data_IF_438391736078
#
_entry.id   IF_438391736078
#
_cell.length_a   1.000
_cell.length_b   1.000
_cell.length_c   1.000
_cell.angle_alpha   90.00
_cell.angle_beta   90.00
_cell.angle_gamma   90.00
#
_symmetry.space_group_name_H-M   'P 1'
#
loop_
_entity.id
_entity.type
_entity.pdbx_description
1 polymer ?
#
# COMPACT_ATOMS: atom_id res chain seq x y z
N UNK A 1 14.22 -55.48 42.71
CA UNK A 1 14.69 -54.28 42.63
C UNK A 1 14.05 -53.53 42.22
N UNK A 2 13.49 -51.80 42.45
CA UNK A 2 12.63 -51.27 41.60
C UNK A 2 14.08 -50.49 40.95
N UNK A 3 14.06 -49.47 39.75
CA UNK A 3 14.98 -48.96 39.04
C UNK A 3 15.04 -47.29 39.66
N UNK A 4 16.10 -46.69 39.49
CA UNK A 4 16.29 -45.53 40.51
C UNK A 4 15.57 -44.44 39.87
N UNK A 5 15.28 -43.28 40.55
CA UNK A 5 14.00 -42.42 40.72
C UNK A 5 14.55 -41.09 39.91
N UNK A 6 15.42 -41.20 38.81
CA UNK A 6 16.34 -39.65 38.57
C UNK A 6 16.22 -39.12 36.70
N UNK A 7 14.99 -39.70 36.22
CA UNK A 7 14.85 -39.35 35.07
C UNK A 7 13.20 -38.63 35.03
N UNK A 8 12.91 -37.84 35.99
CA UNK A 8 11.85 -36.97 35.55
C UNK A 8 12.11 -35.18 36.67
N UNK A 9 12.61 -35.01 35.35
CA UNK A 9 13.13 -33.41 35.78
C UNK A 9 11.72 -32.78 34.29
N UNK A 10 10.53 -32.41 35.03
CA UNK A 10 9.82 -31.66 34.06
C UNK A 10 9.80 -30.16 34.04
N UNK A 11 10.18 -29.65 32.97
CA UNK A 11 10.95 -27.95 32.84
C UNK A 11 9.56 -27.30 33.89
N UNK A 12 9.44 -26.05 35.03
CA UNK A 12 8.37 -25.80 35.61
C UNK A 12 8.27 -24.32 34.83
N UNK A 13 7.12 -24.94 34.09
CA UNK A 13 6.65 -23.82 33.16
C UNK A 13 6.01 -22.65 33.90
N UNK A 14 6.26 -21.22 34.00
CA UNK A 14 5.66 -20.88 35.16
C UNK A 14 4.02 -20.32 34.41
N UNK A 15 3.38 -20.35 35.15
CA UNK A 15 2.10 -19.63 34.81
C UNK A 15 1.77 -18.44 33.69
N UNK A 16 1.10 -18.61 32.34
CA UNK A 16 1.41 -17.43 31.67
C UNK A 16 0.37 -16.47 32.21
N UNK A 17 0.93 -15.32 32.82
CA UNK A 17 -0.29 -14.17 33.52
C UNK A 17 -0.46 -13.19 32.37
N UNK A 18 -2.28 -13.07 32.21
CA UNK A 18 -3.54 -12.81 31.29
C UNK A 18 -2.57 -11.35 30.24
N UNK A 19 -2.29 -10.75 31.36
CA UNK A 19 -1.60 -8.98 31.16
C UNK A 19 -0.32 -9.55 30.44
N UNK A 20 0.41 -10.59 30.45
CA UNK A 20 1.91 -10.83 29.38
C UNK A 20 1.18 -11.26 28.32
N UNK A 21 -0.30 -12.27 27.82
CA UNK A 21 -0.32 -12.60 26.93
C UNK A 21 -0.73 -11.93 26.07
N UNK A 22 -1.98 -10.37 26.87
CA UNK A 22 -2.78 -9.88 26.20
C UNK A 22 -1.75 -8.59 25.37
N UNK A 23 -0.37 -8.69 26.01
CA UNK A 23 0.47 -7.33 25.29
C UNK A 23 1.49 -8.32 24.20
N UNK A 24 1.67 -9.70 24.69
CA UNK A 24 2.23 -10.36 23.28
C UNK A 24 1.24 -10.71 21.93
N UNK A 25 0.11 -10.49 22.78
CA UNK A 25 -1.03 -10.84 21.19
C UNK A 25 -1.21 -9.14 20.63
N UNK A 26 -1.68 -8.06 20.84
CA UNK A 26 -1.42 -6.84 20.53
C UNK A 26 -0.41 -6.25 20.03
N UNK A 27 0.71 -6.26 20.52
CA UNK A 27 2.05 -6.55 19.65
C UNK A 27 2.32 -7.29 18.14
N UNK A 28 1.80 -8.59 18.31
CA UNK A 28 1.97 -9.58 17.17
C UNK A 28 0.32 -9.08 16.30
N UNK A 29 -0.80 -8.82 16.76
CA UNK A 29 -1.66 -8.53 15.50
C UNK A 29 -1.35 -7.02 15.28
N UNK A 30 -0.70 -6.34 16.08
CA UNK A 30 -0.43 -4.76 15.88
C UNK A 30 0.78 -4.93 14.37
N UNK A 31 1.48 -5.80 14.73
CA UNK A 31 2.59 -5.96 13.39
C UNK A 31 1.93 -6.57 12.36
N UNK A 32 1.20 -7.59 12.08
CA UNK A 32 0.48 -8.32 11.18
C UNK A 32 -0.56 -7.05 10.37
N UNK A 33 -1.63 -6.10 10.93
CA UNK A 33 -2.46 -5.32 11.12
C UNK A 33 -2.04 -3.84 10.61
N UNK A 34 -0.75 -3.90 10.88
CA UNK A 34 0.17 -2.21 10.39
C UNK A 34 -0.12 -2.18 9.07
N UNK A 35 0.43 -2.94 8.27
CA UNK A 35 0.05 -2.59 6.20
C UNK A 35 -1.13 -2.78 5.89
N UNK A 36 -2.00 -2.33 6.70
CA UNK A 36 -3.70 -2.12 6.50
C UNK A 36 -4.31 -0.73 7.16
N UNK A 37 -2.82 -0.65 7.49
CA UNK A 37 -3.13 1.40 8.39
C UNK A 37 -2.36 2.27 6.85
N UNK A 38 -2.22 1.23 6.20
CA UNK A 38 -1.76 2.50 4.51
C UNK A 38 -3.08 2.83 4.36
N UNK A 39 -3.06 4.22 4.31
CA UNK A 39 -4.50 4.67 3.94
C UNK A 39 -5.07 3.85 2.11
N UNK A 40 -5.82 4.12 2.07
CA UNK A 40 -6.77 3.71 0.35
C UNK A 40 -6.21 4.68 -0.50
N UNK A 41 -5.64 6.16 0.18
CA UNK A 41 -5.17 7.12 -0.96
C UNK A 41 -3.56 6.78 -1.17
N UNK A 42 -3.09 5.48 -1.14
CA UNK A 42 -1.56 4.99 -1.65
C UNK A 42 -2.31 3.79 -2.74
N UNK A 43 -3.10 3.41 -2.14
CA UNK A 43 -3.67 2.41 -3.79
C UNK A 43 -5.27 2.75 -4.26
N UNK A 44 -4.42 3.28 -5.40
CA UNK A 44 -5.33 3.66 -6.96
C UNK A 44 -6.03 5.38 -6.23
N UNK A 45 -5.07 6.21 -5.82
CA UNK A 45 -5.64 7.50 -5.92
C UNK A 45 -5.47 8.77 -6.77
N UNK A 46 -4.59 7.35 -8.05
CA UNK A 46 -4.46 8.52 -9.25
C UNK A 46 -4.59 7.59 -10.30
N UNK A 47 -5.24 6.84 -10.62
CA UNK A 47 -5.52 5.65 -11.36
C UNK A 47 -5.62 6.51 -12.89
N UNK A 48 -5.56 7.76 -12.97
CA UNK A 48 -5.16 8.25 -14.19
C UNK A 48 -4.69 9.83 -13.76
N UNK A 49 -3.88 10.64 -14.61
CA UNK A 49 -3.72 11.60 -14.63
C UNK A 49 -4.04 12.72 -15.02
N UNK A 50 -4.76 14.15 -14.51
CA UNK A 50 -5.26 15.14 -15.56
C UNK A 50 -4.32 15.53 -15.95
N UNK A 51 -4.29 16.10 -17.30
CA UNK A 51 -2.77 16.89 -17.86
C UNK A 51 -3.95 17.80 -18.65
N UNK A 52 -2.86 18.97 -18.74
CA UNK A 52 -3.40 19.96 -19.49
C UNK A 52 -2.27 19.99 -20.78
N UNK A 53 -2.21 20.60 -22.03
CA UNK A 53 -1.36 20.58 -23.09
C UNK A 53 -1.55 22.29 -23.54
N UNK A 54 -0.20 22.67 -23.88
CA UNK A 54 -0.37 24.04 -24.76
C UNK A 54 0.66 23.67 -25.70
N UNK A 55 0.51 24.41 -26.66
CA UNK A 55 0.41 24.00 -28.11
C UNK A 55 0.30 22.56 -28.17
N UNK A 56 -1.12 21.93 -28.15
CA UNK A 56 -1.38 20.57 -28.47
C UNK A 56 -1.06 20.60 -29.97
N UNK A 57 -1.71 21.13 -31.13
CA UNK A 57 -1.17 21.15 -32.61
C UNK A 57 0.37 20.30 -32.92
N UNK A 58 0.59 20.02 -34.20
CA UNK A 58 1.95 19.13 -35.19
C UNK A 58 2.63 18.30 -33.92
N UNK A 59 3.84 18.57 -33.39
CA UNK A 59 4.37 17.84 -32.70
C UNK A 59 3.37 17.28 -31.25
N UNK A 60 3.26 18.10 -30.70
CA UNK A 60 2.37 17.96 -28.99
C UNK A 60 1.03 16.73 -29.67
N UNK A 61 0.58 17.20 -30.27
CA UNK A 61 -0.79 16.05 -30.49
C UNK A 61 -0.23 14.47 -30.46
N UNK A 62 1.18 14.48 -30.98
CA UNK A 62 1.94 12.96 -30.67
C UNK A 62 2.33 12.93 -29.69
N UNK A 63 2.28 13.54 -28.42
CA UNK A 63 2.44 13.46 -27.29
C UNK A 63 1.30 13.16 -26.07
N UNK A 64 -0.09 14.17 -26.54
CA UNK A 64 -0.83 13.64 -26.23
C UNK A 64 -1.50 12.27 -26.47
N UNK A 65 -1.42 11.74 -27.55
CA UNK A 65 -1.68 10.33 -28.27
C UNK A 65 -1.24 9.44 -27.14
N UNK A 66 -0.26 9.62 -27.38
CA UNK A 66 0.88 9.08 -26.25
C UNK A 66 0.44 8.98 -24.70
N UNK A 67 -0.65 9.79 -24.35
CA UNK A 67 -1.19 9.96 -23.07
C UNK A 67 -2.61 9.46 -23.33
N UNK A 68 -3.01 9.05 -23.83
CA UNK A 68 -4.75 8.64 -24.21
C UNK A 68 -5.29 8.19 -23.50
N UNK A 69 -4.56 6.90 -22.43
CA UNK A 69 -4.92 6.55 -21.39
C UNK A 69 -5.18 7.44 -19.60
N UNK A 70 -4.89 8.55 -20.13
CA UNK A 70 -5.09 9.44 -19.37
C UNK A 70 -6.16 10.42 -19.12
N UNK A 71 -6.24 11.32 -17.74
CA UNK A 71 -7.67 12.50 -18.29
C UNK A 71 -6.79 13.68 -18.92
N UNK A 72 -6.84 13.95 -20.28
CA UNK A 72 -7.07 15.29 -21.41
C UNK A 72 -8.00 16.06 -20.48
N UNK A 73 -7.37 17.35 -19.99
CA UNK A 73 -8.54 18.44 -19.13
C UNK A 73 -8.16 19.77 -19.89
N UNK A 74 -7.65 20.10 -20.55
CA UNK A 74 -7.44 21.02 -21.46
C UNK A 74 -6.31 21.04 -22.44
N UNK A 75 -6.71 21.89 -23.69
CA UNK A 75 -5.99 21.61 -24.91
C UNK A 75 -6.20 23.45 -25.31
N UNK A 76 -4.84 24.14 -25.47
CA UNK A 76 -4.77 25.16 -25.88
C UNK A 76 -3.50 24.90 -27.01
N UNK A 77 -4.13 26.08 -27.95
CA UNK A 77 -2.88 26.13 -29.48
C UNK A 77 -3.25 27.58 -29.68
N UNK A 78 -2.37 28.09 -30.18
CA UNK A 78 -2.38 29.48 -31.15
C UNK A 78 -3.56 29.55 -31.86
N UNK A 79 -3.29 28.35 -33.13
CA UNK A 79 -4.54 28.34 -33.98
C UNK A 79 -5.48 27.10 -33.70
N UNK A 80 -6.89 28.01 -33.75
CA UNK A 80 -7.62 27.59 -33.11
C UNK A 80 -8.86 26.68 -33.43
N UNK A 81 -7.99 26.31 -34.61
CA UNK A 81 -8.17 24.78 -35.59
C UNK A 81 -7.26 23.51 -35.08
N UNK A 82 -6.27 23.57 -33.93
CA UNK A 82 -5.64 22.77 -33.39
C UNK A 82 -5.47 22.51 -32.20
N UNK A 83 -6.76 23.43 -31.63
CA UNK A 83 -6.60 23.31 -30.18
C UNK A 83 -8.18 22.53 -29.59
N UNK A 84 -8.40 21.91 -30.78
CA UNK A 84 -10.18 21.62 -30.22
C UNK A 84 -9.68 19.93 -30.91
#
# INVERSE_FOLDING_TARGET
>A
MPPPFWLMTTPYVPPIRRRAFLKTTVAATGAIAFPMVVPRRVFGANERLNIAAIGSGGKGQVDIDGCESQNIVALCDVDPGKAA
#
